data_IF_939548269327
#
_entry.id   IF_939548269327
#
_cell.length_a   1.000
_cell.length_b   1.000
_cell.length_c   1.000
_cell.angle_alpha   90.00
_cell.angle_beta   90.00
_cell.angle_gamma   90.00
#
_symmetry.space_group_name_H-M   'P 1'
#
loop_
_entity.id
_entity.type
_entity.pdbx_description
1 polymer ?
#
# COMPACT_ATOMS: atom_id res chain seq x y z
N UNK A 1 -18.36 36.23 30.31
CA UNK A 1 -17.69 34.97 30.33
C UNK A 1 -18.24 33.83 30.97
N UNK A 2 -18.78 33.06 29.87
CA UNK A 2 -19.62 32.26 30.46
C UNK A 2 -18.82 30.61 30.73
N UNK A 3 -18.26 30.12 31.63
CA UNK A 3 -17.67 29.34 31.66
C UNK A 3 -18.56 27.77 31.86
N UNK A 4 -18.63 26.89 31.02
CA UNK A 4 -19.34 25.71 31.04
C UNK A 4 -18.71 24.98 31.99
N UNK A 5 -18.93 24.63 32.94
CA UNK A 5 -18.46 23.62 33.75
C UNK A 5 -18.75 22.09 33.50
N UNK A 6 -18.13 21.49 32.13
CA UNK A 6 -19.10 20.40 31.89
C UNK A 6 -18.60 19.20 32.53
N UNK A 7 -19.91 18.93 33.63
CA UNK A 7 -19.55 17.61 34.42
C UNK A 7 -19.44 15.97 33.80
N UNK A 8 -18.45 15.77 33.62
CA UNK A 8 -17.42 14.20 33.71
C UNK A 8 -18.39 13.51 34.40
N UNK A 9 -19.11 12.87 33.98
CA UNK A 9 -20.19 11.69 34.66
C UNK A 9 -19.58 10.85 34.09
N UNK A 10 -18.77 9.26 34.73
CA UNK A 10 -18.53 8.83 34.69
C UNK A 10 -19.34 7.67 34.82
N UNK A 11 -19.80 7.32 33.48
CA UNK A 11 -20.82 6.35 33.17
C UNK A 11 -20.45 4.86 34.04
N UNK A 12 -21.00 4.13 35.03
CA UNK A 12 -20.73 2.61 35.53
C UNK A 12 -21.42 2.22 34.48
N UNK A 13 -21.68 1.56 33.07
CA UNK A 13 -22.14 0.56 32.82
C UNK A 13 -21.41 -0.87 33.19
N UNK A 14 -22.19 -1.61 33.79
CA UNK A 14 -21.87 -3.10 33.27
C UNK A 14 -21.29 -3.55 32.13
N UNK A 15 -20.52 -4.48 32.43
CA UNK A 15 -20.07 -5.06 31.14
C UNK A 15 -20.64 -6.61 30.91
N UNK A 16 -21.66 -6.19 31.13
CA UNK A 16 -22.84 -7.37 30.81
C UNK A 16 -23.13 -7.16 29.27
N UNK A 17 -22.90 -5.84 28.34
CA UNK A 17 -22.97 -5.07 27.37
C UNK A 17 -21.70 -6.27 26.37
N UNK A 18 -23.06 -7.35 25.29
CA UNK A 18 -21.93 -7.87 24.58
C UNK A 18 -21.26 -6.79 23.71
N UNK A 19 -20.05 -6.92 23.72
CA UNK A 19 -19.46 -6.33 22.79
C UNK A 19 -19.26 -6.93 21.53
N UNK A 20 -19.20 -6.65 20.22
CA UNK A 20 -19.61 -7.34 19.06
C UNK A 20 -18.38 -6.69 18.55
N UNK A 21 -17.34 -6.71 18.18
CA UNK A 21 -16.29 -6.37 17.10
C UNK A 21 -16.56 -6.75 15.96
N UNK A 22 -17.46 -5.85 15.08
CA UNK A 22 -17.57 -6.42 13.84
C UNK A 22 -16.47 -5.88 12.89
N UNK A 23 -16.22 -6.78 11.62
CA UNK A 23 -14.90 -6.23 10.63
C UNK A 23 -16.11 -5.31 9.91
N UNK A 24 -15.43 -3.89 9.94
CA UNK A 24 -15.64 -3.22 8.61
C UNK A 24 -14.81 -3.53 7.21
N UNK A 25 -14.85 -4.43 6.53
CA UNK A 25 -14.51 -4.36 5.20
C UNK A 25 -14.73 -3.43 4.31
N UNK A 26 -13.79 -2.85 3.62
CA UNK A 26 -13.61 -1.71 2.70
C UNK A 26 -12.70 -0.52 3.46
N UNK A 27 -11.45 -0.41 2.47
CA UNK A 27 -10.77 0.04 2.77
C UNK A 27 -9.81 0.19 1.74
N UNK A 28 -9.01 1.41 1.06
CA UNK A 28 -8.45 1.41 0.34
C UNK A 28 -6.68 1.66 0.50
N UNK A 29 -6.10 0.18 0.13
CA UNK A 29 -4.70 0.17 0.88
C UNK A 29 -3.93 0.96 0.13
N UNK A 30 -4.17 1.17 -1.53
CA UNK A 30 -3.70 1.88 -2.22
C UNK A 30 -4.11 3.23 -2.53
N UNK A 31 -2.81 4.14 -2.19
CA UNK A 31 -2.99 5.55 -1.69
C UNK A 31 -2.61 6.37 -3.26
N UNK A 32 -1.93 5.33 -4.04
CA UNK A 32 -1.57 6.38 -5.64
C UNK A 32 -2.12 5.15 -6.85
N UNK A 33 -2.57 6.45 -7.78
CA UNK A 33 -3.23 4.84 -8.87
C UNK A 33 -2.03 3.76 -9.64
N UNK A 34 -3.01 3.09 -9.49
CA UNK A 34 -1.96 2.13 -10.34
C UNK A 34 -1.59 2.08 -11.65
N UNK A 35 -0.94 1.59 -11.61
CA UNK A 35 0.69 1.97 -13.23
C UNK A 35 0.92 1.02 -13.77
N UNK A 36 0.39 1.04 -15.68
CA UNK A 36 0.50 0.29 -16.39
C UNK A 36 2.26 -0.20 -16.33
N UNK A 37 2.87 -1.16 -17.21
CA UNK A 37 4.09 -1.51 -17.68
C UNK A 37 3.97 -0.44 -18.74
N UNK A 38 4.98 -0.27 -19.30
CA UNK A 38 5.17 -0.01 -20.81
C UNK A 38 4.76 -0.56 -22.02
N UNK A 39 4.70 -2.34 -21.99
CA UNK A 39 4.36 -3.11 -22.67
C UNK A 39 2.54 -3.58 -22.44
N UNK A 40 2.17 -2.89 -21.31
CA UNK A 40 0.94 -3.68 -20.97
C UNK A 40 0.69 -4.81 -20.23
N UNK A 41 1.51 -5.35 -20.45
CA UNK A 41 1.65 -6.80 -19.45
C UNK A 41 1.09 -6.54 -18.01
N UNK A 42 1.46 -5.56 -17.23
CA UNK A 42 1.50 -5.99 -15.80
C UNK A 42 1.02 -4.50 -15.58
N UNK A 43 0.18 -4.40 -14.39
CA UNK A 43 -0.51 -3.24 -13.41
C UNK A 43 0.62 -3.41 -12.38
N UNK A 44 1.35 -2.14 -11.86
CA UNK A 44 1.84 -2.10 -10.95
C UNK A 44 0.46 -1.70 -9.73
N UNK A 45 0.63 -2.16 -8.11
CA UNK A 45 0.25 -1.60 -7.30
C UNK A 45 1.48 -1.47 -5.79
N UNK A 46 1.19 -0.12 -6.05
CA UNK A 46 2.46 0.54 -4.88
C UNK A 46 1.10 0.40 -3.24
N UNK A 47 2.08 -0.40 -2.40
CA UNK A 47 1.63 -0.21 -1.59
C UNK A 47 2.86 -0.44 0.05
N UNK A 48 2.52 0.55 0.83
CA UNK A 48 3.37 0.84 1.61
C UNK A 48 5.15 0.66 1.36
N UNK A 49 5.98 -0.30 1.52
CA UNK A 49 7.17 -0.35 1.24
C UNK A 49 7.04 -1.17 -0.27
N UNK A 50 6.20 -1.42 -0.63
CA UNK A 50 6.68 -2.33 -1.77
C UNK A 50 5.57 -2.23 -3.04
N UNK A 51 5.65 -2.75 -3.82
CA UNK A 51 5.51 -2.58 -5.25
C UNK A 51 4.83 -4.07 -5.50
N UNK A 52 3.55 -4.27 -6.05
CA UNK A 52 3.48 -5.71 -6.19
C UNK A 52 2.87 -5.47 -8.23
N UNK A 53 3.37 -6.73 -8.55
CA UNK A 53 3.35 -6.46 -10.42
C UNK A 53 2.17 -7.39 -10.23
N UNK A 54 0.83 -6.88 -11.12
CA UNK A 54 -0.06 -8.35 -11.46
C UNK A 54 -0.21 -8.05 -12.80
N UNK A 55 -0.16 -9.54 -13.14
CA UNK A 55 -0.51 -10.02 -14.87
C UNK A 55 -2.18 -9.32 -15.49
N UNK A 56 -1.80 -8.30 -16.39
CA UNK A 56 -2.92 -7.84 -17.01
C UNK A 56 -3.85 -9.30 -17.46
N UNK A 57 -3.31 -9.95 -17.97
CA UNK A 57 -3.65 -11.13 -18.55
C UNK A 57 -4.40 -12.38 -17.47
N UNK A 58 -4.27 -12.49 -16.15
CA UNK A 58 -4.31 -13.81 -15.31
C UNK A 58 -5.18 -12.58 -14.14
N UNK A 59 -4.65 -11.46 -13.94
CA UNK A 59 -5.12 -10.59 -12.42
C UNK A 59 -4.21 -11.05 -11.83
N UNK A 60 -3.15 -12.23 -11.52
CA UNK A 60 -2.53 -12.80 -10.58
C UNK A 60 -1.27 -12.19 -10.31
N UNK A 61 -0.89 -11.95 -8.92
CA UNK A 61 0.55 -11.02 -8.80
C UNK A 61 1.65 -11.93 -9.29
N UNK A 62 2.16 -11.74 -10.04
CA UNK A 62 3.54 -12.42 -10.69
C UNK A 62 4.77 -11.88 -10.20
N UNK A 63 5.11 -10.84 -9.46
CA UNK A 63 6.45 -10.64 -8.83
C UNK A 63 5.92 -9.26 -7.58
N UNK A 64 7.19 -9.23 -7.14
CA UNK A 64 6.82 -7.79 -5.96
C UNK A 64 8.34 -7.09 -5.88
N UNK A 65 8.52 -5.86 -6.12
CA UNK A 65 9.82 -4.97 -5.86
C UNK A 65 9.61 -4.94 -4.41
N UNK A 66 10.54 -5.21 -3.23
CA UNK A 66 10.60 -4.98 -1.85
C UNK A 66 11.78 -3.53 -1.84
N UNK A 67 11.60 -2.75 -1.67
CA UNK A 67 12.31 -1.70 -1.06
C UNK A 67 13.21 -2.30 0.11
N UNK A 68 14.49 -1.82 0.04
CA UNK A 68 15.75 -2.31 1.18
C UNK A 68 15.45 -1.06 2.19
N UNK A 69 15.30 -0.46 2.44
CA UNK A 69 15.30 0.54 3.24
C UNK A 69 13.74 0.34 4.09
N UNK A 70 12.93 -0.66 3.96
CA UNK A 70 11.70 -0.51 4.36
C UNK A 70 10.80 0.87 4.73
N UNK A 71 11.41 1.59 3.98
CA UNK A 71 10.29 2.78 4.14
C UNK A 71 9.02 2.84 3.33
N UNK A 72 7.92 3.52 3.53
CA UNK A 72 7.06 3.87 2.92
C UNK A 72 7.46 4.33 1.51
N UNK A 73 7.00 4.04 0.34
CA UNK A 73 6.89 4.59 -0.63
C UNK A 73 5.62 5.50 -1.50
N UNK A 74 6.37 6.77 -1.66
CA UNK A 74 5.09 7.99 -1.92
C UNK A 74 5.16 7.58 -3.40
N UNK A 75 5.61 7.37 -4.19
CA UNK A 75 5.28 7.36 -5.84
C UNK A 75 6.12 6.52 -6.30
N UNK A 76 5.60 6.43 -7.77
CA UNK A 76 5.79 5.26 -8.82
C UNK A 76 5.51 6.22 -10.35
N UNK A 77 6.52 5.77 -11.08
CA UNK A 77 6.28 5.71 -12.64
C UNK A 77 6.96 4.86 -13.07
N UNK A 78 7.01 4.82 -14.64
CA UNK A 78 7.58 4.08 -15.56
C UNK A 78 8.13 4.87 -16.38
N UNK A 79 9.77 4.08 -16.91
CA UNK A 79 10.55 4.88 -18.16
C UNK A 79 10.78 4.06 -19.23
N UNK A 80 10.67 3.29 -20.06
CA UNK A 80 10.66 2.00 -20.73
C UNK A 80 10.83 0.90 -20.28
N UNK A 81 12.17 0.24 -20.10
CA UNK A 81 11.48 -1.26 -18.84
C UNK A 81 12.07 -0.93 -17.33
N UNK A 82 11.77 0.49 -16.86
CA UNK A 82 12.44 0.89 -15.71
C UNK A 82 10.83 1.10 -14.60
N UNK A 83 11.05 0.39 -13.47
CA UNK A 83 10.38 1.37 -12.47
C UNK A 83 10.72 1.92 -11.64
N UNK A 84 10.07 3.15 -11.39
CA UNK A 84 11.00 3.72 -10.35
C UNK A 84 10.23 4.38 -9.64
N UNK A 85 10.67 4.95 -7.78
CA UNK A 85 9.61 4.67 -6.85
C UNK A 85 10.61 5.58 -6.19
N UNK A 86 9.92 6.69 -5.27
CA UNK A 86 10.58 7.25 -4.02
C UNK A 86 10.18 7.11 -3.03
N UNK A 87 11.11 6.97 -1.94
CA UNK A 87 10.83 6.61 -0.34
C UNK A 87 10.00 8.09 0.33
N UNK A 88 9.84 7.61 1.64
CA UNK A 88 9.42 8.69 2.16
C UNK A 88 10.37 9.71 2.82
N UNK A 89 11.55 9.31 2.67
CA UNK A 89 12.75 10.04 2.71
C UNK A 89 13.41 11.13 1.52
N UNK A 90 12.33 11.17 0.32
CA UNK A 90 13.14 11.29 -0.33
C UNK A 90 14.03 10.34 -1.19
N UNK A 91 14.41 9.35 -1.56
CA UNK A 91 15.33 8.63 -1.81
C UNK A 91 14.83 7.78 -3.14
N UNK A 92 15.43 8.14 -4.05
CA UNK A 92 14.76 7.17 -5.60
C UNK A 92 15.55 5.61 -5.68
N UNK A 93 14.39 4.79 -5.90
CA UNK A 93 15.03 3.67 -5.92
C UNK A 93 14.59 2.93 -7.72
N UNK A 94 14.93 2.35 -8.51
CA UNK A 94 15.22 2.11 -9.71
C UNK A 94 15.37 0.74 -9.88
N UNK A 95 14.27 -0.10 -10.22
CA UNK A 95 13.88 -1.48 -10.71
C UNK A 95 13.65 -2.05 -12.07
N UNK A 96 14.29 -2.73 -12.74
CA UNK A 96 14.13 -3.44 -14.14
C UNK A 96 12.56 -4.12 -13.86
N UNK A 97 11.48 -3.28 -14.67
CA UNK A 97 10.28 -4.12 -15.02
C UNK A 97 10.07 -5.06 -15.40
N UNK A 98 11.40 -6.02 -16.29
CA UNK A 98 11.19 -7.58 -16.49
C UNK A 98 11.67 -8.25 -15.31
N UNK A 99 11.26 -8.90 -15.23
CA UNK A 99 11.85 -10.44 -13.76
C UNK A 99 12.70 -11.30 -15.45
N UNK A 100 13.69 -10.29 -14.82
CA UNK A 100 15.29 -11.60 -14.99
C UNK A 100 15.43 -11.67 -14.22
N UNK A 101 14.75 -12.46 -13.37
CA UNK A 101 14.83 -13.13 -11.89
C UNK A 101 15.58 -14.24 -12.05
N UNK A 102 16.61 -15.31 -11.39
CA UNK A 102 17.30 -16.27 -11.99
C UNK A 102 15.83 -17.17 -11.96
N UNK A 103 16.27 -17.42 -13.24
CA UNK A 103 15.82 -19.18 -13.47
C UNK A 103 16.16 -20.15 -12.48
N UNK A 104 15.56 -20.57 -11.49
CA UNK A 104 15.69 -21.69 -10.78
C UNK A 104 16.00 -22.46 -11.34
N UNK A 105 17.00 -22.97 -10.82
CA UNK A 105 17.69 -24.32 -11.41
C UNK A 105 17.42 -25.54 -10.88
#
# INVERSE_FOLDING_TARGET
MVIHSESLQIIDKSMDEKIVVRNKGGGCIVKHSPLFSSDGKYVYILCGWCVSAYSVQTGECAFQFVSKSREELVSIATYGDQLCTVTASGNLEIWKSSASGPRRQ
#
